data_IF_316001134847
#
_entry.id   IF_316001134847
#
_cell.length_a   1.000
_cell.length_b   1.000
_cell.length_c   1.000
_cell.angle_alpha   90.00
_cell.angle_beta   90.00
_cell.angle_gamma   90.00
#
_symmetry.space_group_name_H-M   'P 1'
#
loop_
_entity.id
_entity.type
_entity.pdbx_description
1 polymer ?
#
# COMPACT_ATOMS: atom_id res chain seq x y z
N UNK A 1 -16.88 0.37 -19.21
CA UNK A 1 -17.05 1.12 -18.04
C UNK A 1 -15.81 0.46 -16.85
N UNK A 2 -14.68 0.81 -16.65
CA UNK A 2 -13.45 -0.07 -15.82
C UNK A 2 -14.48 -0.08 -14.60
N UNK A 3 -14.20 -1.29 -13.25
CA UNK A 3 -15.18 -1.15 -12.11
C UNK A 3 -13.83 -0.76 -11.74
N UNK A 4 -14.13 0.27 -10.65
CA UNK A 4 -13.39 0.98 -9.58
C UNK A 4 -13.51 -0.47 -8.74
N UNK A 5 -12.54 -0.94 -7.98
CA UNK A 5 -12.41 -1.89 -6.74
C UNK A 5 -12.18 -1.24 -5.77
N UNK A 6 -12.56 -1.32 -4.71
CA UNK A 6 -12.25 -0.74 -3.28
C UNK A 6 -12.28 -1.83 -2.58
N UNK A 7 -10.85 -1.67 -1.77
CA UNK A 7 -11.06 -3.04 -0.72
C UNK A 7 -10.29 -2.11 0.63
N UNK A 8 -10.30 -2.38 1.90
CA UNK A 8 -9.85 -2.08 3.10
C UNK A 8 -8.27 -2.28 3.21
N UNK A 9 -7.27 -1.64 3.16
CA UNK A 9 -6.06 -1.59 4.18
C UNK A 9 -6.50 -1.47 5.48
N UNK A 10 -6.15 -2.06 6.28
CA UNK A 10 -6.39 -2.04 8.04
C UNK A 10 -4.28 -1.74 7.79
N UNK A 11 -4.04 -0.58 9.21
CA UNK A 11 -2.98 -0.35 9.42
C UNK A 11 -2.57 -0.54 10.90
N UNK A 12 -1.76 -0.97 11.64
CA UNK A 12 -1.42 -1.21 12.75
C UNK A 12 0.16 -0.70 12.86
N UNK A 13 0.21 -0.36 14.15
CA UNK A 13 1.40 0.14 14.82
C UNK A 13 1.42 -0.43 16.04
N UNK A 14 2.49 -1.04 16.52
CA UNK A 14 2.86 -1.89 17.68
C UNK A 14 1.53 -2.55 17.77
N UNK A 15 1.01 -3.36 16.75
CA UNK A 15 -0.47 -4.41 17.26
C UNK A 15 -1.23 -3.53 17.81
N UNK A 16 -1.64 -2.53 17.62
CA UNK A 16 -2.47 -1.16 17.91
C UNK A 16 -3.06 -0.80 16.51
N UNK A 17 -4.72 -1.05 16.10
CA UNK A 17 -5.28 -0.52 14.77
C UNK A 17 -4.82 0.87 15.02
N UNK A 18 -4.10 1.07 14.08
CA UNK A 18 -4.59 3.13 13.83
C UNK A 18 -5.22 3.60 12.88
N UNK A 19 -5.58 2.81 12.02
CA UNK A 19 -6.51 3.39 11.29
C UNK A 19 -6.66 2.08 9.69
N UNK A 20 -7.57 2.33 9.34
CA UNK A 20 -8.37 1.62 8.12
C UNK A 20 -8.51 3.07 7.19
N UNK A 21 -7.56 2.17 5.72
CA UNK A 21 -8.14 3.34 4.25
C UNK A 21 -8.78 2.11 3.94
N UNK A 22 -9.77 3.33 2.67
CA UNK A 22 -10.27 2.41 1.52
C UNK A 22 -9.12 2.84 0.49
N UNK A 23 -8.54 2.01 -0.41
CA UNK A 23 -7.91 1.69 -1.36
C UNK A 23 -8.90 1.51 -2.49
N UNK A 24 -8.53 2.75 -3.37
CA UNK A 24 -9.26 2.56 -4.91
C UNK A 24 -7.96 1.74 -5.36
N UNK A 25 -8.40 0.93 -6.48
CA UNK A 25 -7.78 0.26 -7.55
C UNK A 25 -8.80 0.08 -9.12
N UNK A 26 -7.87 0.58 -10.28
CA UNK A 26 -7.99 0.20 -11.07
C UNK A 26 -7.21 -0.47 -12.06
N UNK A 27 -7.44 -1.62 -12.60
CA UNK A 27 -7.02 -2.70 -13.68
C UNK A 27 -6.46 -1.58 -14.63
N UNK A 28 -5.03 -2.06 -15.00
CA UNK A 28 -4.19 -1.60 -16.24
C UNK A 28 -4.85 -2.36 -17.31
N UNK A 29 -4.66 -1.66 -18.65
CA UNK A 29 -5.18 -2.02 -20.34
C UNK A 29 -3.87 -2.51 -20.55
N UNK A 30 -2.40 -1.95 -20.20
CA UNK A 30 -1.65 -2.44 -20.64
C UNK A 30 -0.49 -3.07 -20.38
N UNK A 31 -0.94 -3.37 -18.62
CA UNK A 31 0.53 -3.86 -18.14
C UNK A 31 -0.07 -5.44 -17.52
N UNK A 32 0.63 -6.11 -18.20
CA UNK A 32 0.29 -7.80 -17.96
C UNK A 32 1.48 -8.08 -17.18
N UNK A 33 1.65 -8.76 -16.47
CA UNK A 33 2.62 -9.43 -15.54
C UNK A 33 2.93 -10.25 -15.70
N UNK A 34 4.28 -10.61 -16.03
CA UNK A 34 4.92 -11.54 -17.53
C UNK A 34 4.76 -12.93 -17.36
N UNK A 35 4.58 -13.19 -15.74
CA UNK A 35 4.40 -14.33 -15.08
C UNK A 35 3.29 -14.85 -14.02
N UNK A 36 2.14 -14.30 -14.74
CA UNK A 36 1.03 -14.57 -13.99
C UNK A 36 -0.24 -13.49 -15.31
N UNK A 37 -0.36 -14.44 -16.47
CA UNK A 37 -1.18 -13.43 -17.32
C UNK A 37 -2.68 -13.38 -17.12
N UNK A 38 -2.55 -14.13 -16.14
CA UNK A 38 -4.41 -14.17 -15.58
C UNK A 38 -4.42 -13.03 -14.37
N UNK A 39 -3.11 -12.40 -14.10
CA UNK A 39 -3.27 -11.15 -13.19
C UNK A 39 -2.92 -9.52 -13.95
N UNK A 40 -3.72 -8.85 -13.70
CA UNK A 40 -3.32 -7.45 -14.37
C UNK A 40 -3.27 -6.57 -12.84
N UNK A 41 -2.03 -6.06 -13.71
CA UNK A 41 -1.38 -4.85 -12.52
C UNK A 41 -2.51 -3.52 -12.22
N UNK A 42 -2.82 -3.07 -11.14
CA UNK A 42 -3.58 -2.40 -10.75
C UNK A 42 -2.57 -0.84 -10.19
N UNK A 43 -2.91 0.28 -10.74
CA UNK A 43 -2.54 1.44 -9.56
C UNK A 43 -3.28 1.79 -8.32
N UNK A 44 -3.07 1.42 -6.76
CA UNK A 44 -3.55 1.66 -6.04
C UNK A 44 -3.44 3.54 -5.22
N UNK A 45 -3.74 3.75 -4.19
CA UNK A 45 -3.66 5.03 -3.70
C UNK A 45 -2.62 5.34 -3.54
N UNK A 46 -2.46 6.59 -2.55
CA UNK A 46 -0.97 6.95 -2.20
C UNK A 46 -1.72 7.18 -0.47
N UNK A 47 -0.78 6.52 0.29
CA UNK A 47 -1.40 6.74 1.84
C UNK A 47 -0.06 7.57 2.53
N UNK A 48 -0.66 8.61 3.21
CA UNK A 48 0.59 8.86 4.43
C UNK A 48 0.44 8.89 5.69
N UNK A 49 1.60 8.17 6.09
CA UNK A 49 1.39 7.73 7.96
C UNK A 49 2.01 8.93 8.43
N UNK A 50 2.11 8.95 9.62
CA UNK A 50 2.99 9.90 10.65
C UNK A 50 3.69 9.24 11.36
N UNK A 51 5.00 8.50 11.19
CA UNK A 51 5.92 7.66 11.95
C UNK A 51 6.39 8.54 13.50
N UNK A 52 6.02 7.95 14.53
CA UNK A 52 6.71 8.93 15.90
C UNK A 52 8.09 8.61 15.75
N UNK A 53 8.69 9.21 16.66
CA UNK A 53 9.67 9.01 16.78
C UNK A 53 10.71 8.21 17.83
N UNK A 54 11.07 7.24 17.26
CA UNK A 54 11.76 5.59 17.85
C UNK A 54 11.08 4.41 17.04
N UNK A 55 11.56 3.26 17.32
CA UNK A 55 11.29 1.84 16.80
C UNK A 55 9.72 1.53 17.28
N UNK A 56 9.24 1.35 15.87
CA UNK A 56 8.03 1.10 15.39
C UNK A 56 8.06 -0.54 14.45
N UNK A 57 6.87 -1.17 14.52
CA UNK A 57 6.30 -1.86 13.76
C UNK A 57 5.03 -1.94 13.73
N UNK A 58 5.47 -1.82 11.88
CA UNK A 58 3.70 -1.38 11.20
C UNK A 58 3.13 -2.69 10.79
N UNK A 59 2.17 -3.22 10.45
CA UNK A 59 1.72 -3.68 10.15
C UNK A 59 0.63 -3.71 8.88
N UNK A 60 0.55 -3.90 7.79
CA UNK A 60 -0.57 -3.66 6.45
C UNK A 60 -1.50 -5.01 6.52
N UNK A 61 -2.27 -5.15 6.50
CA UNK A 61 -3.46 -6.18 5.88
C UNK A 61 -4.50 -6.14 5.36
N UNK A 62 -4.50 -6.25 4.75
CA UNK A 62 -5.94 -6.68 3.60
C UNK A 62 -6.81 -7.65 4.01
N UNK A 63 -7.76 -7.38 5.01
CA UNK A 63 -8.76 -8.47 5.63
C UNK A 63 -9.31 -8.87 4.04
N UNK A 64 -9.34 -9.94 4.16
CA UNK A 64 -10.56 -11.09 2.86
C UNK A 64 -11.10 -10.09 1.79
N UNK A 65 -9.74 -10.55 1.00
CA UNK A 65 -9.73 -10.24 -0.65
C UNK A 65 -9.15 -10.94 -1.37
N UNK A 66 -9.33 -11.23 -2.57
CA UNK A 66 -8.69 -12.20 -3.65
C UNK A 66 -7.37 -11.52 -4.06
N UNK A 67 -7.48 -10.33 -3.88
CA UNK A 67 -5.91 -9.38 -4.38
C UNK A 67 -4.33 -9.76 -3.90
N UNK A 68 -3.89 -9.92 -4.41
CA UNK A 68 -2.20 -9.49 -3.55
C UNK A 68 -1.98 -7.85 -3.99
N UNK A 69 -1.03 -7.19 -2.94
CA UNK A 69 -0.73 -6.32 -2.76
C UNK A 69 0.48 -5.67 -2.83
N UNK A 70 1.26 -4.90 -3.84
CA UNK A 70 2.73 -4.59 -3.39
C UNK A 70 2.78 -3.27 -2.72
N UNK A 71 3.04 -3.24 -1.86
CA UNK A 71 3.48 -1.62 -0.54
C UNK A 71 4.97 -1.09 -1.26
N UNK A 72 4.86 -0.26 -1.37
CA UNK A 72 5.61 0.92 -1.58
C UNK A 72 6.07 2.23 -0.76
N UNK A 73 6.93 2.29 0.19
CA UNK A 73 7.46 2.89 1.34
C UNK A 73 8.22 3.84 0.80
N UNK A 74 7.82 5.31 0.46
CA UNK A 74 8.63 6.77 0.26
C UNK A 74 8.79 7.48 1.48
N UNK A 75 9.78 8.01 1.31
CA UNK A 75 10.23 8.96 2.76
C UNK A 75 10.44 10.92 2.08
N UNK A 76 10.18 11.37 2.48
CA UNK A 76 9.98 12.31 2.00
C UNK A 76 12.01 13.13 2.07
N UNK A 77 12.15 13.50 1.38
CA UNK A 77 13.53 14.29 0.83
C UNK A 77 13.79 14.89 2.27
N UNK A 78 13.19 15.62 2.90
CA UNK A 78 13.68 16.58 4.08
C UNK A 78 13.65 15.18 5.47
N UNK A 79 13.30 14.31 5.51
CA UNK A 79 13.38 13.27 6.30
C UNK A 79 14.46 12.28 6.07
N UNK A 80 15.45 12.37 5.20
CA UNK A 80 16.29 11.75 4.65
C UNK A 80 17.70 12.45 5.18
N UNK A 81 18.33 11.27 6.74
CA UNK A 81 19.17 11.77 6.93
C UNK A 81 20.57 12.00 6.41
N UNK A 82 21.74 12.48 6.89
CA UNK A 82 23.01 12.53 6.01
C UNK A 82 23.62 10.87 5.90
N UNK A 83 22.96 9.87 6.47
CA UNK A 83 23.62 8.64 6.70
C UNK A 83 22.83 7.54 6.10
N UNK A 84 21.42 8.18 4.99
CA UNK A 84 21.12 7.71 3.99
C UNK A 84 21.39 8.13 2.31
N UNK A 85 22.31 9.13 2.88
CA UNK A 85 22.63 9.07 1.11
C UNK A 85 23.69 8.46 0.69
#
# INVERSE_FOLDING_TARGET
MRREIKFPLAIYEDTVLKRTVLIKTTASDIAVLPDHLDRRASRGDDIYINVPSGNHVYTFDLPENEYEAILRFFIPESDLSTEAR
#
